data_IF_375105697048
#
_entry.id   IF_375105697048
#
_cell.length_a   1.000
_cell.length_b   1.000
_cell.length_c   1.000
_cell.angle_alpha   90.00
_cell.angle_beta   90.00
_cell.angle_gamma   90.00
#
_symmetry.space_group_name_H-M   'P 1'
#
loop_
_entity.id
_entity.type
_entity.pdbx_description
1 polymer ?
#
# COMPACT_ATOMS: atom_id res chain seq x y z
N UNK A 1 1.97 -9.76 6.56
CA UNK A 1 0.87 -9.00 6.06
C UNK A 1 -0.31 -9.48 6.40
N UNK A 2 -0.99 -8.32 6.97
CA UNK A 2 -2.73 -8.61 7.48
C UNK A 2 -3.31 -8.03 6.03
N UNK A 3 -4.68 -8.20 5.92
CA UNK A 3 -5.36 -8.00 5.01
C UNK A 3 -5.98 -6.52 5.64
N UNK A 4 -6.07 -6.12 4.54
CA UNK A 4 -6.77 -4.39 4.65
C UNK A 4 -8.05 -4.04 3.77
N UNK A 5 -8.65 -2.89 4.30
CA UNK A 5 -9.64 -2.28 3.46
C UNK A 5 -9.09 -1.58 2.03
N UNK A 6 -9.41 -1.62 1.07
CA UNK A 6 -9.53 -1.10 -0.34
C UNK A 6 -9.14 1.06 0.21
N UNK A 7 -9.95 1.16 1.15
CA UNK A 7 -10.02 2.31 1.31
C UNK A 7 -8.72 2.77 2.03
N UNK A 8 -8.10 1.83 2.79
CA UNK A 8 -6.86 2.13 3.87
C UNK A 8 -5.70 1.89 2.94
N UNK A 9 -5.90 1.10 1.95
CA UNK A 9 -4.65 1.01 0.94
C UNK A 9 -4.67 2.18 -0.12
N UNK A 10 -5.74 2.98 -0.41
CA UNK A 10 -6.19 4.13 -1.50
C UNK A 10 -5.34 5.28 -0.59
N UNK A 11 -5.67 5.41 1.21
CA UNK A 11 -5.32 6.28 1.88
C UNK A 11 -3.46 6.13 2.00
N UNK A 12 -3.21 5.04 1.82
CA UNK A 12 -1.06 4.90 1.94
C UNK A 12 -1.15 5.43 0.37
N UNK A 13 -1.78 5.27 -0.55
CA UNK A 13 -1.29 5.20 -1.83
C UNK A 13 -1.75 6.99 -2.72
N UNK A 14 -2.31 7.38 -1.86
CA UNK A 14 -2.21 8.85 -1.75
C UNK A 14 -1.50 10.05 -1.03
N UNK A 15 -0.89 9.43 -0.26
CA UNK A 15 -0.06 10.04 0.75
C UNK A 15 1.30 10.16 -0.22
N UNK A 16 1.91 11.48 -0.51
CA UNK A 16 2.90 12.26 -1.45
C UNK A 16 4.32 11.43 -1.13
N UNK A 17 4.16 11.17 0.24
CA UNK A 17 5.53 10.44 0.94
C UNK A 17 5.86 9.32 0.67
N UNK A 18 4.71 8.37 0.15
CA UNK A 18 4.86 7.11 -0.15
C UNK A 18 5.35 6.99 -1.69
N UNK A 19 6.31 6.24 -2.02
CA UNK A 19 6.75 5.22 -2.93
C UNK A 19 5.67 4.29 -3.63
N UNK A 20 5.09 4.41 -5.04
CA UNK A 20 4.78 3.16 -4.95
C UNK A 20 5.14 2.23 -6.52
N UNK A 21 5.69 1.30 -6.73
CA UNK A 21 5.75 0.13 -7.91
C UNK A 21 5.04 -0.45 -7.87
N UNK A 22 4.85 -0.91 -9.35
CA UNK A 22 3.53 -1.83 -9.64
C UNK A 22 4.48 -2.20 -10.65
N UNK A 23 4.13 -3.84 -10.54
CA UNK A 23 4.75 -5.15 -11.51
C UNK A 23 3.65 -6.04 -11.81
N UNK A 24 4.01 -5.89 -13.53
CA UNK A 24 2.72 -6.64 -14.14
C UNK A 24 3.35 -7.30 -14.37
N UNK A 25 2.77 -9.20 -14.21
CA UNK A 25 3.30 -10.06 -15.21
C UNK A 25 1.78 -10.91 -15.42
N UNK A 26 1.29 -10.67 -17.14
CA UNK A 26 0.60 -11.19 -17.58
C UNK A 26 -1.07 -10.70 -17.18
N UNK A 27 -1.52 -11.85 -16.23
CA UNK A 27 -2.96 -12.19 -15.21
C UNK A 27 -2.63 -11.42 -13.87
N UNK A 28 -1.52 -11.32 -13.07
CA UNK A 28 -0.86 -11.09 -11.91
C UNK A 28 -0.92 -9.41 -12.05
N UNK A 29 -0.54 -8.86 -11.20
CA UNK A 29 -0.68 -7.10 -11.02
C UNK A 29 -0.42 -6.95 -9.62
N UNK A 30 0.80 -6.84 -9.38
CA UNK A 30 1.54 -6.32 -7.82
C UNK A 30 1.51 -5.39 -7.61
N UNK A 31 0.59 -3.92 -6.55
CA UNK A 31 1.00 -2.94 -6.36
C UNK A 31 2.16 -2.86 -5.15
N UNK A 32 3.20 -2.61 -5.05
CA UNK A 32 3.85 -2.29 -3.75
C UNK A 32 3.67 -0.68 -3.45
N UNK A 33 3.77 -0.42 -1.87
CA UNK A 33 3.67 0.68 -1.43
C UNK A 33 4.97 0.53 -0.21
N UNK A 34 5.80 1.66 -1.09
CA UNK A 34 6.87 1.66 0.30
C UNK A 34 6.86 3.30 0.90
N UNK A 35 7.39 3.16 2.05
CA UNK A 35 7.76 4.46 2.98
C UNK A 35 9.27 4.55 3.26
N UNK A 36 9.90 5.09 2.02
CA UNK A 36 11.21 5.21 2.31
C UNK A 36 11.57 3.89 1.68
N UNK A 37 12.28 2.86 1.98
CA UNK A 37 12.86 1.45 2.30
C UNK A 37 12.04 0.31 2.71
N UNK A 38 10.99 1.19 3.39
CA UNK A 38 9.99 -0.02 3.81
C UNK A 38 9.12 -0.53 3.32
N UNK A 39 8.95 -1.94 2.59
CA UNK A 39 7.33 -2.07 2.19
C UNK A 39 6.29 -2.12 2.89
N UNK A 40 5.69 -0.87 3.09
CA UNK A 40 3.96 -1.07 4.31
C UNK A 40 2.73 -1.24 3.61
N UNK A 41 2.16 -1.68 2.52
CA UNK A 41 0.97 -2.14 2.32
C UNK A 41 1.54 -2.69 0.43
N UNK A 42 0.76 -3.71 0.10
CA UNK A 42 1.02 -4.38 -1.15
C UNK A 42 -0.93 -4.39 -1.58
N UNK A 43 -1.09 -4.62 -2.83
CA UNK A 43 -2.26 -4.82 -3.32
C UNK A 43 -1.90 -5.70 -4.77
N UNK A 44 -2.81 -7.07 -4.51
CA UNK A 44 -2.37 -8.69 -5.51
C UNK A 44 -3.55 -8.68 -5.99
N UNK A 45 -3.28 -7.93 -7.30
CA UNK A 45 -4.49 -8.81 -8.09
C UNK A 45 -3.93 -10.14 -9.13
N UNK A 46 -5.21 -10.79 -8.87
CA UNK A 46 -4.63 -11.88 -10.00
C UNK A 46 -6.17 -12.56 -10.86
N UNK A 47 -6.01 -11.92 -11.98
CA UNK A 47 -7.32 -12.43 -12.78
C UNK A 47 -8.73 -11.53 -11.98
N UNK A 48 -9.61 -12.19 -11.57
CA UNK A 48 -10.86 -11.18 -11.00
C UNK A 48 -10.51 -10.77 -9.58
N UNK A 49 -9.82 -11.56 -9.26
CA UNK A 49 -9.32 -11.11 -7.40
C UNK A 49 -8.68 -9.92 -7.05
N UNK A 50 -9.01 -9.18 -6.58
CA UNK A 50 -8.58 -8.32 -5.66
C UNK A 50 -7.93 -8.56 -4.09
N UNK A 51 -6.67 -8.40 -3.71
CA UNK A 51 -6.63 -8.21 -1.96
C UNK A 51 -5.70 -7.55 -2.16
N UNK A 52 -5.32 -6.79 -0.72
CA UNK A 52 -4.98 -5.50 -0.51
C UNK A 52 -4.18 -5.90 1.03
N UNK A 53 -3.16 -5.60 1.46
CA UNK A 53 -2.22 -6.24 2.30
C UNK A 53 -1.73 -5.22 2.93
N UNK A 54 -1.10 -4.96 4.45
CA UNK A 54 -0.61 -3.99 5.13
C UNK A 54 0.46 -4.73 6.01
N UNK A 55 1.34 -3.89 6.38
CA UNK A 55 2.44 -4.66 7.82
C UNK A 55 1.27 -4.61 8.77
N UNK A 56 1.38 -4.64 9.89
CA UNK A 56 0.91 -4.72 11.53
C UNK A 56 0.78 -3.31 11.85
N UNK A 57 1.81 -2.72 11.30
CA UNK A 57 2.05 -1.12 11.84
C UNK A 57 1.45 0.11 10.47
N UNK A 58 0.94 -0.65 9.62
CA UNK A 58 0.45 0.18 9.08
C UNK A 58 -0.43 1.38 8.93
N UNK A 59 -1.34 1.32 9.99
CA UNK A 59 -1.90 2.42 10.61
C UNK A 59 -1.42 3.61 10.92
N UNK A 60 0.04 3.51 11.22
CA UNK A 60 1.10 4.48 11.95
C UNK A 60 1.01 5.16 10.38
N UNK A 61 1.31 5.16 9.41
CA UNK A 61 1.79 5.23 7.98
C UNK A 61 0.22 6.05 7.34
N UNK A 62 -1.02 5.84 8.15
CA UNK A 62 -2.08 6.46 7.56
C UNK A 62 -1.98 7.86 7.85
N UNK A 63 -1.95 8.01 8.89
CA UNK A 63 -1.65 9.84 9.95
C UNK A 63 -0.36 10.15 10.46
N UNK A 64 0.10 10.14 9.10
CA UNK A 64 1.36 10.80 8.77
C UNK A 64 0.48 12.42 8.15
N UNK A 65 -0.04 12.96 9.19
CA UNK A 65 0.02 14.18 9.39
C UNK A 65 1.14 14.82 9.66
N UNK A 66 1.51 15.57 8.23
CA UNK A 66 2.19 16.77 8.10
C UNK A 66 2.73 17.38 9.83
N UNK A 67 3.57 17.04 10.38
CA UNK A 67 4.12 17.25 12.00
C UNK A 67 4.21 18.61 11.57
N UNK A 68 3.62 19.35 11.78
CA UNK A 68 3.30 21.35 11.98
C UNK A 68 4.52 21.12 12.83
N UNK A 69 5.75 21.76 12.55
CA UNK A 69 7.07 22.24 12.96
C UNK A 69 7.54 23.69 12.34
#
# INVERSE_FOLDING_TARGET
>A
MKLIMKTEFDNLRVNEHHDYETDNNGEKQVVKIYCGELLIAKKIKLKKSVRFFGISTYQQYLTQEDGVK
#
